data_IF_718039733077
#
_entry.id   IF_718039733077
#
_cell.length_a   1.000
_cell.length_b   1.000
_cell.length_c   1.000
_cell.angle_alpha   90.00
_cell.angle_beta   90.00
_cell.angle_gamma   90.00
#
_symmetry.space_group_name_H-M   'P 1'
#
loop_
_entity.id
_entity.type
_entity.pdbx_description
1 polymer ?
#
# COMPACT_ATOMS: atom_id res chain seq x y z
N UNK A 1 -8.85 -15.07 18.89
CA UNK A 1 -10.11 -14.65 18.52
C UNK A 1 -10.04 -13.18 18.43
N UNK A 2 -9.47 -12.60 16.93
CA UNK A 2 -9.47 -11.41 17.00
C UNK A 2 -10.68 -10.54 16.20
N UNK A 3 -10.36 -9.31 17.31
CA UNK A 3 -11.46 -8.35 17.12
C UNK A 3 -10.88 -8.03 15.91
N UNK A 4 -11.84 -7.94 14.58
CA UNK A 4 -11.96 -7.00 13.20
C UNK A 4 -12.39 -5.57 13.00
N UNK A 5 -11.74 -4.89 13.30
CA UNK A 5 -12.62 -3.45 13.00
C UNK A 5 -13.55 -3.50 11.50
N UNK A 6 -14.52 -2.87 11.49
CA UNK A 6 -15.49 -3.03 10.25
C UNK A 6 -15.71 -1.36 10.00
N UNK A 7 -14.62 -0.61 9.02
CA UNK A 7 -15.02 0.29 8.53
C UNK A 7 -16.55 0.66 7.92
N UNK A 8 -17.34 1.46 8.65
CA UNK A 8 -18.49 1.63 7.65
C UNK A 8 -18.33 2.51 6.94
N UNK A 9 -18.41 2.29 5.15
CA UNK A 9 -18.16 2.89 4.16
C UNK A 9 -19.88 3.64 3.91
N UNK A 10 -20.32 4.57 2.83
CA UNK A 10 -19.57 5.61 3.09
C UNK A 10 -19.59 6.45 4.59
N UNK A 11 -18.58 6.65 5.57
CA UNK A 11 -18.86 7.33 6.79
C UNK A 11 -18.06 8.62 6.55
N UNK A 12 -18.64 9.35 7.63
CA UNK A 12 -17.95 11.07 8.13
C UNK A 12 -17.84 10.93 9.35
N UNK A 13 -16.65 10.69 10.33
CA UNK A 13 -16.43 10.49 11.43
C UNK A 13 -16.56 11.97 12.08
N UNK A 14 -17.08 11.91 13.42
CA UNK A 14 -16.36 13.11 14.21
C UNK A 14 -15.26 13.64 13.92
N UNK A 15 -14.95 15.17 14.18
CA UNK A 15 -14.08 15.62 14.32
C UNK A 15 -13.26 15.72 15.32
N UNK A 16 -11.85 16.09 15.32
CA UNK A 16 -11.09 15.70 16.13
C UNK A 16 -10.39 17.27 16.81
N UNK A 17 -10.07 17.46 17.65
CA UNK A 17 -9.76 18.63 18.65
C UNK A 17 -8.38 18.73 18.40
N UNK A 18 -7.65 17.89 18.20
CA UNK A 18 -5.91 17.81 17.89
C UNK A 18 -6.10 16.70 16.26
N UNK A 19 -4.23 16.53 15.84
CA UNK A 19 -3.98 15.63 15.21
C UNK A 19 -3.57 14.40 15.32
N UNK A 20 -4.22 13.58 14.80
CA UNK A 20 -4.43 12.26 15.11
C UNK A 20 -3.03 11.33 15.44
N UNK A 21 -2.00 12.22 14.39
CA UNK A 21 -0.46 11.77 14.59
C UNK A 21 0.45 12.58 15.36
N UNK A 22 0.78 13.65 15.26
CA UNK A 22 1.28 14.29 16.44
C UNK A 22 0.86 14.86 17.57
N UNK A 23 -0.44 14.82 17.61
CA UNK A 23 -1.33 15.25 18.81
C UNK A 23 -1.38 16.97 18.89
N UNK A 24 -0.35 17.72 17.99
CA UNK A 24 -0.96 19.08 18.01
C UNK A 24 -2.42 19.86 18.12
N UNK A 25 -2.90 20.71 19.16
CA UNK A 25 -3.71 20.86 19.14
C UNK A 25 -5.05 21.80 17.81
N UNK A 26 -5.61 21.59 17.33
CA UNK A 26 -6.47 22.21 16.54
C UNK A 26 -6.18 24.05 16.90
N UNK A 27 -6.24 24.62 17.96
CA UNK A 27 -6.21 25.85 18.01
C UNK A 27 -4.67 25.86 18.04
N UNK A 28 -3.77 25.47 18.05
CA UNK A 28 -2.28 25.87 17.85
C UNK A 28 -2.01 25.60 15.66
N UNK A 29 -2.98 24.53 15.24
CA UNK A 29 -2.81 24.70 13.66
C UNK A 29 -4.24 24.13 13.28
N UNK A 30 -3.62 24.56 11.97
CA UNK A 30 -5.23 24.41 10.94
C UNK A 30 -5.23 22.53 10.63
N UNK A 31 -6.07 22.31 11.02
CA UNK A 31 -6.39 20.72 11.18
C UNK A 31 -7.10 20.25 9.71
N UNK A 32 -6.60 19.27 8.76
CA UNK A 32 -7.12 19.13 7.66
C UNK A 32 -8.25 17.45 7.32
N UNK A 33 -8.80 17.26 6.52
CA UNK A 33 -9.43 16.37 6.33
C UNK A 33 -8.87 15.26 6.20
N UNK A 34 -8.71 14.03 6.58
CA UNK A 34 -7.57 13.07 6.64
C UNK A 34 -8.76 11.99 5.60
N UNK A 35 -8.29 10.53 5.06
CA UNK A 35 -9.09 10.06 3.81
C UNK A 35 -8.29 8.43 4.93
N UNK A 36 -9.15 7.85 5.59
CA UNK A 36 -8.81 6.53 6.67
C UNK A 36 -8.03 5.25 5.08
N UNK A 37 -8.55 5.02 4.20
CA UNK A 37 -8.01 4.83 2.92
C UNK A 37 -8.14 5.57 1.98
N UNK A 38 -6.72 6.06 1.82
CA UNK A 38 -6.25 7.30 0.45
C UNK A 38 -8.15 6.79 -0.48
N UNK A 39 -8.35 8.29 -0.79
CA UNK A 39 -9.08 8.32 -1.93
C UNK A 39 -9.12 7.95 -3.84
N UNK A 40 -7.61 7.80 -3.64
CA UNK A 40 -6.99 7.42 -4.66
C UNK A 40 -6.43 5.83 -4.78
N UNK A 41 -7.13 5.10 -3.86
CA UNK A 41 -7.80 3.48 -3.72
C UNK A 41 -9.29 3.50 -3.78
N UNK A 42 -9.82 4.79 -4.02
CA UNK A 42 -11.40 4.81 -3.96
C UNK A 42 -11.78 4.63 -2.62
N UNK A 43 -11.15 5.06 -1.42
CA UNK A 43 -11.54 5.21 0.17
C UNK A 43 -12.37 6.19 0.66
N UNK A 44 -13.42 6.09 0.85
CA UNK A 44 -14.44 6.77 1.12
C UNK A 44 -14.78 7.34 2.47
N UNK A 45 -14.26 6.70 3.83
CA UNK A 45 -14.05 7.31 5.05
C UNK A 45 -13.14 8.21 5.63
N UNK A 46 -13.61 9.46 5.53
CA UNK A 46 -13.13 10.72 6.07
C UNK A 46 -13.47 10.53 7.68
N UNK A 47 -11.94 11.05 8.15
CA UNK A 47 -11.91 11.95 9.45
C UNK A 47 -11.98 13.07 9.49
N UNK A 48 -12.94 14.02 9.37
CA UNK A 48 -12.64 15.76 9.04
C UNK A 48 -11.80 16.22 10.35
N UNK A 49 -11.34 17.41 9.30
CA UNK A 49 -10.40 18.20 10.58
C UNK A 49 -9.18 17.40 11.66
N UNK A 50 -8.67 16.34 11.56
CA UNK A 50 -7.89 15.34 12.28
C UNK A 50 -6.67 15.36 11.69
N UNK A 51 -5.85 16.14 10.68
CA UNK A 51 -4.29 15.65 10.83
C UNK A 51 -3.70 17.51 10.50
N UNK A 52 -3.15 17.88 11.05
CA UNK A 52 -2.03 18.97 11.00
C UNK A 52 -1.48 19.31 9.18
N UNK A 53 -0.94 20.30 8.86
CA UNK A 53 -0.73 20.47 7.68
C UNK A 53 0.62 19.73 7.31
N UNK A 54 1.51 19.77 8.54
CA UNK A 54 2.58 19.48 8.32
C UNK A 54 2.85 17.42 8.50
N UNK A 55 2.25 17.13 9.21
CA UNK A 55 2.07 15.55 8.94
C UNK A 55 1.51 15.28 7.93
N UNK A 56 0.07 16.20 7.19
CA UNK A 56 -0.27 15.72 6.21
C UNK A 56 0.85 15.51 5.07
N UNK A 57 1.67 16.46 4.89
CA UNK A 57 2.82 16.95 3.80
C UNK A 57 3.44 15.81 3.96
N UNK A 58 4.02 15.53 5.39
CA UNK A 58 5.01 14.23 5.29
C UNK A 58 4.62 13.24 5.01
N UNK A 59 3.20 12.60 5.38
CA UNK A 59 3.28 11.43 4.77
C UNK A 59 2.67 11.41 3.10
N UNK A 60 2.09 12.39 3.06
CA UNK A 60 1.91 12.40 1.00
C UNK A 60 3.17 12.28 0.37
N UNK A 61 4.42 13.24 1.03
CA UNK A 61 5.74 13.54 0.29
C UNK A 61 7.10 12.08 0.67
N UNK A 62 6.53 11.70 2.20
CA UNK A 62 7.42 10.03 2.40
C UNK A 62 7.35 8.91 1.67
N UNK A 63 5.91 9.01 1.41
CA UNK A 63 5.41 7.27 1.12
C UNK A 63 3.96 7.28 0.17
N UNK A 64 2.92 8.07 0.58
CA UNK A 64 1.79 8.41 -0.06
C UNK A 64 1.67 8.58 -1.50
N UNK A 65 2.45 9.41 -1.94
CA UNK A 65 1.99 9.12 -3.07
C UNK A 65 3.17 8.79 -3.84
N UNK A 66 4.02 8.05 -3.49
CA UNK A 66 5.17 7.26 -4.11
C UNK A 66 4.49 5.39 -4.48
N UNK A 67 4.14 5.35 -3.03
CA UNK A 67 2.81 3.95 -3.32
C UNK A 67 2.05 4.05 -4.16
N UNK A 68 1.41 5.07 -4.66
CA UNK A 68 0.01 5.63 -5.15
C UNK A 68 0.20 5.30 -6.62
N UNK A 69 1.49 6.21 -6.85
CA UNK A 69 1.99 6.28 -8.49
C UNK A 69 2.78 5.51 -8.87
N UNK A 70 3.34 4.30 -8.00
CA UNK A 70 4.69 3.67 -8.74
C UNK A 70 3.69 2.41 -8.61
N UNK A 71 3.51 2.15 -6.84
CA UNK A 71 3.42 0.46 -6.76
C UNK A 71 1.65 0.09 -7.38
N UNK A 72 0.78 1.23 -7.12
CA UNK A 72 -0.72 0.74 -7.34
C UNK A 72 -1.16 1.80 -8.80
N UNK A 73 -0.20 2.17 -9.61
CA UNK A 73 -0.48 3.01 -10.77
C UNK A 73 -1.64 1.76 -11.94
N UNK A 74 -0.68 0.63 -12.12
CA UNK A 74 -1.40 -0.28 -12.88
C UNK A 74 -2.88 -0.57 -12.52
N UNK A 75 -3.13 -0.84 -11.23
CA UNK A 75 -4.25 -1.47 -10.93
C UNK A 75 -5.27 -0.12 -10.44
N UNK A 76 -4.65 1.07 -10.28
CA UNK A 76 -5.57 2.10 -9.80
C UNK A 76 -6.61 2.47 -11.78
N UNK A 77 -5.35 2.63 -12.64
CA UNK A 77 -5.54 2.68 -13.56
C UNK A 77 -6.14 2.06 -14.31
N UNK A 78 -6.03 0.45 -14.64
CA UNK A 78 -6.69 -0.73 -15.02
C UNK A 78 -8.69 -0.43 -14.31
N UNK A 79 -8.60 -0.42 -12.98
CA UNK A 79 -9.37 -0.34 -12.16
C UNK A 79 -10.01 0.66 -12.27
N UNK A 80 -9.91 2.14 -12.69
CA UNK A 80 -10.47 3.28 -13.10
C UNK A 80 -10.90 3.94 -11.79
N UNK A 81 -9.78 4.14 -10.67
CA UNK A 81 -10.02 3.99 -9.35
C UNK A 81 -10.08 4.88 -9.20
N UNK A 82 -10.68 6.36 -7.69
CA UNK A 82 -11.20 7.26 -8.02
C UNK A 82 -9.95 8.58 -7.73
N UNK A 83 -9.86 9.47 -8.77
CA UNK A 83 -8.77 10.50 -8.63
C UNK A 83 -9.33 12.08 -9.02
N UNK A 84 -8.25 12.58 -8.23
CA UNK A 84 -8.33 14.23 -8.67
C UNK A 84 -7.70 14.63 -9.97
N UNK A 85 -7.34 13.98 -10.68
CA UNK A 85 -6.48 13.83 -11.79
C UNK A 85 -6.59 13.06 -12.60
N UNK A 86 -8.14 13.07 -13.45
CA UNK A 86 -8.22 11.99 -14.58
C UNK A 86 -7.22 11.89 -15.65
N UNK A 87 -6.58 13.22 -16.13
CA UNK A 87 -5.90 12.91 -17.24
C UNK A 87 -4.43 12.71 -17.11
N UNK A 88 -4.22 12.55 -15.63
CA UNK A 88 -2.91 11.96 -15.33
C UNK A 88 -2.69 10.08 -15.12
N UNK A 89 -3.75 9.77 -15.85
CA UNK A 89 -3.34 8.63 -15.74
C UNK A 89 -2.75 7.61 -17.47
N UNK A 90 -1.68 7.20 -17.13
CA UNK A 90 -1.07 7.02 -18.23
C UNK A 90 -2.03 5.81 -19.22
N UNK A 91 -2.00 6.12 -20.35
CA UNK A 91 -2.51 5.18 -21.38
C UNK A 91 -1.42 4.06 -21.52
N UNK A 92 -0.23 4.30 -21.63
CA UNK A 92 1.07 3.07 -21.87
C UNK A 92 1.84 2.67 -20.50
N UNK A 93 2.37 1.38 -20.79
CA UNK A 93 3.01 1.11 -19.22
C UNK A 93 4.83 0.69 -20.09
N UNK A 94 5.59 0.83 -19.44
CA UNK A 94 7.09 -0.21 -19.94
C UNK A 94 6.41 -1.31 -19.76
N UNK A 95 6.90 -2.62 -20.39
CA UNK A 95 7.28 -3.39 -20.08
C UNK A 95 8.65 -4.30 -20.82
N UNK A 96 8.51 -5.67 -20.31
CA UNK A 96 10.16 -6.19 -20.74
C UNK A 96 9.64 -7.50 -21.80
N UNK A 97 9.96 -7.48 -22.90
CA UNK A 97 9.76 -8.59 -23.81
C UNK A 97 10.97 -9.37 -23.77
N UNK A 98 10.86 -10.55 -23.43
CA UNK A 98 11.80 -11.59 -23.22
C UNK A 98 11.94 -12.57 -24.78
N UNK A 99 13.59 -12.30 -25.33
CA UNK A 99 13.35 -13.24 -26.29
C UNK A 99 13.06 -15.04 -25.92
N UNK A 100 13.31 -15.13 -25.24
CA UNK A 100 13.04 -16.65 -24.58
C UNK A 100 12.00 -16.25 -23.23
N UNK A 101 11.47 -17.95 -23.06
CA UNK A 101 10.50 -18.14 -21.92
C UNK A 101 11.65 -17.82 -20.89
N UNK A 102 10.53 -17.37 -20.07
CA UNK A 102 11.28 -17.13 -18.59
C UNK A 102 10.38 -18.34 -18.07
N UNK A 103 11.24 -19.21 -17.59
CA UNK A 103 10.71 -20.63 -17.37
C UNK A 103 10.27 -21.00 -16.09
N UNK A 104 9.30 -21.29 -15.20
CA UNK A 104 8.67 -21.49 -14.18
C UNK A 104 9.36 -20.92 -12.90
N UNK A 105 9.62 -20.01 -12.98
CA UNK A 105 10.38 -19.29 -11.98
C UNK A 105 10.64 -17.88 -11.54
N UNK A 106 11.41 -17.44 -9.78
CA UNK A 106 11.55 -16.36 -10.37
C UNK A 106 13.23 -16.05 -11.22
N UNK A 107 13.09 -14.88 -11.79
CA UNK A 107 14.43 -15.35 -13.00
C UNK A 107 15.45 -14.55 -11.68
N UNK A 108 16.82 -15.28 -12.24
CA UNK A 108 17.74 -15.09 -11.12
C UNK A 108 18.58 -13.64 -11.62
N UNK A 109 17.77 -12.97 -12.62
CA UNK A 109 18.34 -11.72 -13.51
C UNK A 109 17.07 -11.26 -14.18
N UNK A 110 16.57 -10.00 -13.57
CA UNK A 110 15.04 -9.93 -14.14
C UNK A 110 15.10 -9.32 -15.41
N UNK A 111 16.53 -8.80 -16.01
CA UNK A 111 16.97 -8.58 -17.43
C UNK A 111 17.96 -9.66 -18.12
N UNK A 112 17.75 -9.90 -19.34
CA UNK A 112 18.82 -11.07 -20.13
C UNK A 112 18.85 -10.20 -21.47
N UNK A 113 20.19 -10.63 -21.58
CA UNK A 113 21.20 -10.08 -23.25
C UNK A 113 19.75 -10.86 -24.13
N UNK A 114 19.39 -9.47 -24.64
CA UNK A 114 18.10 -9.59 -25.61
C UNK A 114 16.92 -9.20 -25.33
N UNK A 115 16.40 -9.27 -24.20
CA UNK A 115 15.05 -8.26 -23.64
C UNK A 115 15.30 -6.51 -24.00
N UNK A 116 13.99 -6.64 -24.46
CA UNK A 116 13.43 -4.84 -25.26
C UNK A 116 12.62 -4.50 -24.62
N UNK A 117 13.01 -3.35 -24.39
CA UNK A 117 11.99 -2.21 -23.73
C UNK A 117 11.12 -1.87 -24.35
N UNK A 118 10.03 -1.82 -24.08
CA UNK A 118 8.45 -1.65 -25.39
C UNK A 118 7.25 -0.98 -24.16
N UNK A 119 6.69 -0.12 -24.77
CA UNK A 119 5.65 0.83 -24.62
C UNK A 119 3.91 0.01 -24.83
N UNK A 120 3.48 -0.66 -23.77
CA UNK A 120 2.39 -2.01 -24.22
C UNK A 120 1.04 -0.80 -23.26
N UNK A 121 0.07 -0.86 -24.12
CA UNK A 121 -0.98 -0.19 -23.62
C UNK A 121 -1.71 -1.10 -22.53
N UNK A 122 -2.31 -0.24 -21.27
CA UNK A 122 -2.82 -0.63 -20.56
C UNK A 122 -3.82 -1.66 -20.20
N UNK A 123 -4.33 -1.84 -21.40
CA UNK A 123 -5.79 -2.78 -22.08
C UNK A 123 -5.21 -4.07 -22.32
N UNK A 124 -3.99 -4.12 -22.45
CA UNK A 124 -3.42 -5.71 -22.93
C UNK A 124 -2.28 -5.92 -21.80
N UNK A 125 -2.30 -4.92 -20.39
CA UNK A 125 -1.97 -6.22 -19.20
C UNK A 125 -2.88 -6.12 -18.58
N UNK A 126 -2.49 -7.45 -17.61
CA UNK A 126 -3.05 -8.07 -16.41
C UNK A 126 -3.28 -6.91 -15.01
N UNK A 127 -4.40 -7.05 -14.67
CA UNK A 127 -4.19 -5.96 -13.94
C UNK A 127 -4.09 -7.05 -11.75
N UNK A 128 -2.50 -6.30 -11.83
CA UNK A 128 -1.70 -6.86 -10.99
C UNK A 128 -1.91 -5.52 -9.44
N UNK A 129 -2.66 -6.42 -8.50
CA UNK A 129 -2.39 -6.11 -7.31
C UNK A 129 -1.52 -6.00 -6.39
N UNK A 130 -0.07 -5.46 -6.18
CA UNK A 130 0.52 -6.05 -5.35
C UNK A 130 0.15 -6.45 -3.52
N UNK A 131 0.76 -7.17 -3.01
CA UNK A 131 0.42 -7.54 -1.65
C UNK A 131 2.01 -7.72 -0.79
N UNK A 132 1.78 -7.78 0.39
CA UNK A 132 3.06 -8.05 1.22
C UNK A 132 2.44 -9.54 2.48
N UNK A 133 2.96 -10.17 1.90
CA UNK A 133 2.79 -11.61 3.18
C UNK A 133 4.16 -11.41 3.92
N UNK A 134 3.97 -10.82 5.42
CA UNK A 134 4.81 -10.41 6.28
C UNK A 134 4.67 -11.51 7.33
N UNK A 135 6.24 -11.52 8.28
CA UNK A 135 5.97 -12.55 9.43
C UNK A 135 4.60 -11.96 10.11
N UNK A 136 3.94 -12.50 11.60
CA UNK A 136 3.14 -11.92 12.06
C UNK A 136 3.91 -10.68 13.11
N UNK A 137 3.21 -9.58 13.66
CA UNK A 137 3.83 -8.63 14.03
C UNK A 137 4.55 -8.58 15.12
N UNK A 138 5.97 -8.29 15.48
CA UNK A 138 6.74 -8.75 15.95
C UNK A 138 6.36 -8.87 18.02
N UNK A 139 5.66 -7.52 18.17
CA UNK A 139 4.96 -7.37 19.12
C UNK A 139 4.04 -8.22 19.87
N UNK A 140 3.12 -8.72 18.78
CA UNK A 140 2.00 -9.67 19.19
C UNK A 140 2.62 -11.19 18.91
N UNK A 141 4.17 -11.24 18.50
CA UNK A 141 4.37 -13.14 18.91
C UNK A 141 5.38 -12.97 19.75
N UNK A 142 5.55 -11.84 20.77
CA UNK A 142 6.25 -11.90 21.88
C UNK A 142 7.78 -11.37 21.76
N UNK A 143 7.96 -10.57 20.59
CA UNK A 143 9.36 -10.96 20.19
C UNK A 143 10.01 -9.54 20.61
N UNK A 144 11.43 -9.62 20.86
CA UNK A 144 11.87 -8.28 21.21
C UNK A 144 11.99 -7.46 19.99
N UNK A 145 11.73 -6.14 20.30
CA UNK A 145 11.37 -4.67 19.14
C UNK A 145 12.91 -4.33 18.66
N UNK A 146 13.16 -5.06 17.43
CA UNK A 146 14.46 -4.35 16.71
C UNK A 146 14.33 -3.01 16.17
N UNK A 147 15.30 -1.75 16.54
CA UNK A 147 15.01 -0.47 15.53
C UNK A 147 16.39 -0.53 14.36
N UNK A 148 16.09 -1.73 13.68
CA UNK A 148 17.23 -2.01 12.71
C UNK A 148 16.80 -1.36 11.42
N UNK A 149 15.40 -1.09 11.20
CA UNK A 149 14.95 -0.77 9.82
C UNK A 149 14.74 -2.49 9.00
N UNK A 150 14.89 -2.84 9.48
CA UNK A 150 14.66 -4.51 8.52
C UNK A 150 13.30 -4.73 8.33
N UNK A 151 12.81 -5.46 7.21
CA UNK A 151 11.65 -5.19 7.05
C UNK A 151 12.05 -6.90 6.40
N UNK A 152 11.62 -8.14 7.12
CA UNK A 152 11.44 -9.40 6.42
C UNK A 152 9.98 -9.75 5.78
N UNK A 153 10.34 -9.77 4.57
CA UNK A 153 9.28 -9.89 3.47
C UNK A 153 9.41 -11.65 3.35
N UNK A 154 7.92 -12.32 3.69
CA UNK A 154 7.90 -13.98 3.62
C UNK A 154 7.58 -14.12 1.74
N UNK A 155 6.99 -13.49 1.65
CA UNK A 155 6.11 -13.48 0.19
C UNK A 155 5.75 -12.12 -0.62
N UNK A 156 6.14 -12.08 -1.72
CA UNK A 156 4.82 -11.08 -2.74
C UNK A 156 4.24 -11.85 -3.28
N UNK A 157 2.71 -11.35 -2.93
CA UNK A 157 1.43 -11.92 -3.31
C UNK A 157 0.96 -10.83 -4.32
N UNK A 158 0.32 -11.34 -5.45
CA UNK A 158 -0.39 -10.70 -6.84
C UNK A 158 -1.73 -10.97 -6.64
N UNK A 159 -2.67 -10.27 -6.56
CA UNK A 159 -3.65 -10.57 -7.11
C UNK A 159 -4.10 -10.00 -8.38
N UNK A 160 -4.51 -11.48 -9.37
CA UNK A 160 -4.71 -11.02 -10.93
C UNK A 160 -6.43 -10.84 -10.77
N UNK A 161 -6.99 -10.11 -11.63
CA UNK A 161 -8.33 -9.82 -12.01
C UNK A 161 -8.77 -10.44 -13.59
N UNK A 162 -7.53 -11.23 -14.05
CA UNK A 162 -7.57 -11.93 -15.27
C UNK A 162 -6.51 -12.01 -16.02
N UNK A 163 -6.49 -13.10 -17.21
CA UNK A 163 -5.27 -12.87 -17.81
C UNK A 163 -5.03 -11.71 -18.79
N UNK A 164 -3.42 -11.59 -19.18
CA UNK A 164 -2.83 -10.95 -20.09
C UNK A 164 -3.43 -11.29 -21.31
N UNK A 165 -4.31 -10.46 -22.22
CA UNK A 165 -4.49 -10.45 -23.65
C UNK A 165 -3.52 -10.80 -24.53
N UNK A 166 -1.92 -10.01 -24.05
CA UNK A 166 -1.09 -9.72 -25.03
C UNK A 166 -0.18 -10.95 -24.81
N UNK A 167 -0.25 -11.78 -23.81
CA UNK A 167 0.84 -12.84 -23.27
C UNK A 167 -0.04 -13.76 -23.89
N UNK A 168 -1.71 -14.31 -23.74
CA UNK A 168 -1.93 -15.37 -24.92
C UNK A 168 -1.66 -15.31 -26.63
N UNK A 169 -1.95 -14.24 -26.91
CA UNK A 169 -1.68 -13.66 -28.37
C UNK A 169 -0.66 -13.82 -29.09
N UNK A 170 0.60 -13.16 -28.31
CA UNK A 170 1.85 -13.39 -28.85
C UNK A 170 2.52 -14.58 -28.57
N UNK A 171 2.28 -15.44 -28.15
CA UNK A 171 3.40 -16.20 -27.26
C UNK A 171 4.72 -16.00 -26.96
N UNK A 172 4.54 -14.74 -26.26
CA UNK A 172 5.91 -14.45 -25.56
C UNK A 172 5.69 -13.92 -24.30
N UNK A 173 6.98 -14.03 -23.72
CA UNK A 173 6.99 -13.67 -22.13
C UNK A 173 7.17 -12.73 -21.91
N UNK A 174 6.30 -11.50 -21.03
CA UNK A 174 6.90 -10.35 -20.64
C UNK A 174 6.75 -10.21 -19.18
N UNK A 175 7.62 -9.42 -18.79
CA UNK A 175 7.84 -8.65 -17.52
C UNK A 175 7.33 -7.61 -17.12
N UNK A 176 6.58 -7.71 -16.15
CA UNK A 176 6.24 -5.98 -15.40
C UNK A 176 7.15 -5.64 -13.81
N UNK A 177 7.56 -4.46 -14.19
CA UNK A 177 8.84 -4.36 -13.46
C UNK A 177 7.61 -3.09 -12.48
N UNK A 178 7.55 -3.49 -11.21
CA UNK A 178 6.70 -2.63 -10.44
C UNK A 178 7.71 -2.36 -9.33
N UNK A 179 8.20 -0.79 -8.69
CA UNK A 179 8.83 -0.37 -8.14
C UNK A 179 8.46 -0.69 -6.99
N UNK A 180 9.05 -1.18 -6.07
CA UNK A 180 8.15 -1.73 -4.94
C UNK A 180 9.25 -1.41 -3.49
N UNK A 181 8.86 -0.60 -3.08
CA UNK A 181 9.50 -0.50 -1.42
C UNK A 181 8.88 -0.70 -0.52
N UNK A 182 8.73 -1.91 0.65
CA UNK A 182 8.25 -2.78 1.04
C UNK A 182 7.49 -1.55 2.51
N UNK A 183 8.80 -0.66 2.38
CA UNK A 183 8.81 0.33 3.64
C UNK A 183 7.56 0.70 3.92
N UNK A 184 7.47 1.54 2.32
CA UNK A 184 6.44 2.23 2.03
C UNK A 184 5.00 2.21 2.34
N UNK A 185 4.89 0.61 1.48
CA UNK A 185 3.52 -0.19 1.33
C UNK A 185 3.61 -0.48 3.49
N UNK A 186 4.08 -0.29 3.47
CA UNK A 186 3.95 -0.61 5.11
C UNK A 186 3.57 0.46 6.36
N UNK A 187 4.31 1.59 5.46
CA UNK A 187 3.56 2.91 6.23
C UNK A 187 2.26 2.94 5.93
N UNK A 188 1.71 2.86 4.35
CA UNK A 188 0.76 3.32 4.19
C UNK A 188 -0.78 1.95 4.82
N UNK A 189 -0.23 1.11 5.39
CA UNK A 189 -0.74 -0.08 5.99
C UNK A 189 -0.92 0.13 7.42
N UNK A 190 -0.01 0.78 8.16
CA UNK A 190 -0.19 1.53 9.24
C UNK A 190 -0.69 2.76 9.32
N UNK A 191 -1.11 3.68 8.77
CA UNK A 191 -1.91 4.78 8.04
C UNK A 191 -3.19 4.19 7.97
N UNK A 192 -3.66 3.81 7.36
CA UNK A 192 -4.95 2.77 7.24
C UNK A 192 -5.49 2.38 8.63
N UNK A 193 -4.65 1.42 9.32
CA UNK A 193 -4.46 0.91 10.62
C UNK A 193 -5.10 2.09 11.62
N UNK A 194 -4.34 3.03 11.86
CA UNK A 194 -4.44 4.11 12.70
C UNK A 194 -5.47 4.79 12.21
N UNK A 195 -5.46 5.37 11.65
CA UNK A 195 -7.14 5.95 10.89
C UNK A 195 -8.15 5.17 11.53
N UNK A 196 -8.13 4.15 10.91
CA UNK A 196 -9.50 3.21 11.30
C UNK A 196 -9.52 3.06 13.02
N UNK A 197 -8.60 2.76 14.14
CA UNK A 197 -8.40 2.81 15.42
C UNK A 197 -8.79 4.02 16.02
N UNK A 198 -9.06 5.22 14.99
CA UNK A 198 -8.84 6.64 15.50
C UNK A 198 -10.64 6.79 15.35
N UNK A 199 -10.72 6.28 14.04
CA UNK A 199 -12.52 6.28 13.87
C UNK A 199 -13.79 5.57 14.75
N UNK A 200 -12.86 4.01 14.72
CA UNK A 200 -13.91 3.28 15.78
C UNK A 200 -13.60 3.50 17.04
N UNK A 201 -12.92 3.73 17.22
CA UNK A 201 -12.56 3.46 19.07
C UNK A 201 -12.21 5.01 19.43
N UNK A 202 -11.98 6.07 18.64
CA UNK A 202 -11.70 7.36 19.48
C UNK A 202 -9.87 7.50 19.49
N UNK A 203 -9.57 8.78 19.52
CA UNK A 203 -8.40 8.94 19.66
C UNK A 203 -7.57 9.10 21.02
N UNK A 204 -8.33 8.59 22.43
CA UNK A 204 -7.74 8.88 23.40
C UNK A 204 -8.27 7.30 24.12
N UNK A 205 -8.78 6.53 23.29
CA UNK A 205 -8.88 5.11 23.78
C UNK A 205 -8.12 3.93 23.05
N UNK A 206 -6.73 4.66 22.88
CA UNK A 206 -5.95 3.56 23.10
C UNK A 206 -4.65 4.18 22.98
N UNK A 207 -3.38 2.78 22.96
CA UNK A 207 -2.00 3.33 23.16
C UNK A 207 -1.58 3.76 21.50
N UNK A 208 -0.90 4.77 21.46
CA UNK A 208 -0.58 5.06 19.89
C UNK A 208 0.86 4.91 19.52
N UNK A 209 0.96 3.12 18.87
CA UNK A 209 2.06 2.84 18.15
C UNK A 209 2.69 3.64 17.06
N UNK A 210 1.57 3.44 16.36
CA UNK A 210 1.91 3.67 14.53
C UNK A 210 2.34 5.02 14.47
N UNK A 211 1.67 5.72 15.36
CA UNK A 211 2.28 7.44 14.64
C UNK A 211 3.69 7.87 14.11
N UNK A 212 4.62 7.38 15.30
CA UNK A 212 6.52 7.34 15.19
C UNK A 212 6.67 6.60 13.82
N UNK A 213 5.85 5.32 13.57
CA UNK A 213 6.15 4.64 12.00
C UNK A 213 5.99 5.60 11.17
N UNK A 214 4.98 5.71 11.25
CA UNK A 214 3.85 6.86 9.94
C UNK A 214 5.00 7.89 9.35
N UNK A 215 5.33 8.58 10.67
CA UNK A 215 6.10 9.91 10.34
C UNK A 215 7.51 9.58 10.44
N UNK A 216 7.66 7.99 10.62
CA UNK A 216 9.05 7.75 10.02
C UNK A 216 10.00 8.57 10.98
N UNK A 217 9.21 8.60 12.16
CA UNK A 217 10.31 8.73 13.43
C UNK A 217 11.00 7.10 13.77
N UNK A 218 10.61 6.15 13.91
CA UNK A 218 10.99 4.92 14.65
C UNK A 218 10.86 4.21 12.97
N UNK A 219 11.61 3.18 12.87
CA UNK A 219 12.25 2.07 11.96
C UNK A 219 11.22 0.61 12.39
N UNK A 220 10.99 0.05 13.62
CA UNK A 220 9.93 -1.11 13.90
C UNK A 220 9.08 -1.52 13.04
N UNK A 221 9.69 -1.58 11.43
CA UNK A 221 7.98 -2.04 10.81
C UNK A 221 8.56 -3.41 11.33
N UNK A 222 9.12 -4.67 11.02
CA UNK A 222 8.81 -5.47 11.44
C UNK A 222 8.16 -5.83 13.16
N UNK A 223 7.77 -5.18 14.35
CA UNK A 223 7.52 -5.21 15.74
C UNK A 223 6.15 -4.98 15.67
N UNK A 224 5.51 -4.34 14.53
CA UNK A 224 4.32 -3.22 14.55
C UNK A 224 3.55 -3.80 13.22
N UNK A 225 4.05 -3.92 12.15
CA UNK A 225 3.05 -5.01 11.03
C UNK A 225 3.73 -5.92 10.62
N UNK A 226 2.65 -6.82 10.51
CA UNK A 226 2.90 -7.55 9.82
C UNK A 226 1.33 -8.59 9.52
N UNK A 227 1.55 -10.21 9.08
CA UNK A 227 0.45 -10.48 8.17
C UNK A 227 0.42 -12.29 9.45
N UNK A 228 -1.54 -11.91 9.64
CA UNK A 228 -1.52 -12.70 10.54
C UNK A 228 -1.01 -14.65 9.34
N UNK A 229 -0.56 -15.36 10.91
CA UNK A 229 0.34 -16.42 10.47
C UNK A 229 -0.31 -17.57 9.60
N UNK A 230 -0.89 -17.13 8.01
CA UNK A 230 -1.54 -17.92 7.10
C UNK A 230 -0.43 -19.38 6.65
N UNK A 231 -1.42 -20.25 6.44
CA UNK A 231 -0.32 -21.34 5.53
C UNK A 231 -0.16 -20.42 4.36
N UNK A 232 0.94 -19.85 3.42
CA UNK A 232 0.73 -19.82 2.52
C UNK A 232 0.18 -20.17 0.76
N UNK A 233 -0.95 -20.29 0.64
CA UNK A 233 -2.04 -20.98 -0.27
C UNK A 233 -1.82 -22.10 -0.39
N UNK A 234 -3.17 -22.73 0.04
CA UNK A 234 -3.85 -24.26 -0.38
C UNK A 234 -4.11 -23.02 -1.85
N UNK A 235 -3.99 -23.54 -3.08
CA UNK A 235 -4.44 -23.14 -3.80
C UNK A 235 -5.62 -23.70 -4.12
N UNK A 236 -6.65 -22.98 -3.75
CA UNK A 236 -8.22 -23.30 -4.59
C UNK A 236 -8.63 -21.97 -4.88
N UNK A 237 -8.53 -21.15 -6.00
CA UNK A 237 -9.20 -21.08 -6.79
C UNK A 237 -9.13 -21.63 -8.36
#
# INVERSE_FOLDING_TARGET
>A
MGYYIELQQPNRYSVLSECMYCRTSGSETLLTDEHIIPLALSGSAVLPKSVCEDCQRKINEEFEQDVLRRIYILPRTKLQLRTRSPNGRPSTYPVWEHDKPLGGGLPRKLFREGDVRIETSMGELPTLIPSLVLPPPGLLAGRETKEDGQITVRALSFYSTGESPRAEQEHRDISILIPFDPGQLVKLMAKIAHGAAVAELGISAFSHFLPDLILGRSKNFSSLVGSPDMPLFSNTL
#
